data_IF_433649284476
#
_entry.id   IF_433649284476
#
_cell.length_a   1.000
_cell.length_b   1.000
_cell.length_c   1.000
_cell.angle_alpha   90.00
_cell.angle_beta   90.00
_cell.angle_gamma   90.00
#
_symmetry.space_group_name_H-M   'P 1'
#
loop_
_entity.id
_entity.type
_entity.pdbx_description
1 polymer ?
#
# COMPACT_ATOMS: atom_id res chain seq x y z
N UNK A 1 -4.53 -53.69 20.86
CA UNK A 1 -5.43 -53.29 19.27
C UNK A 1 -4.71 -51.73 18.88
N UNK A 2 -4.19 -51.86 17.92
CA UNK A 2 -3.07 -50.64 17.20
C UNK A 2 -4.27 -49.41 17.44
N UNK A 3 -3.11 -47.86 17.89
CA UNK A 3 -3.96 -46.83 17.42
C UNK A 3 -3.97 -46.42 16.32
N UNK A 4 -5.25 -46.17 15.65
CA UNK A 4 -4.97 -45.39 14.13
C UNK A 4 -5.03 -43.51 14.51
N UNK A 5 -3.49 -43.69 14.66
CA UNK A 5 -3.61 -41.50 14.02
C UNK A 5 -3.69 -41.76 12.59
N UNK A 6 -4.68 -41.44 12.22
CA UNK A 6 -4.99 -40.85 10.74
C UNK A 6 -4.30 -39.29 10.75
N UNK A 7 -2.81 -39.33 10.10
CA UNK A 7 -2.66 -38.33 9.80
C UNK A 7 -2.74 -37.91 8.41
N UNK A 8 -3.81 -37.11 8.25
CA UNK A 8 -4.43 -36.72 7.42
C UNK A 8 -3.39 -35.62 6.45
N UNK A 9 -2.92 -35.53 5.49
CA UNK A 9 -1.58 -34.73 4.80
C UNK A 9 -2.39 -33.45 4.95
N UNK A 10 -1.91 -32.70 5.58
CA UNK A 10 -2.01 -31.19 5.31
C UNK A 10 -1.84 -30.59 4.37
N UNK A 11 -3.02 -30.18 3.80
CA UNK A 11 -2.73 -29.56 1.92
C UNK A 11 -1.79 -28.21 2.65
N UNK A 12 -0.82 -27.76 1.77
CA UNK A 12 -0.10 -26.11 2.05
C UNK A 12 -1.05 -24.95 2.01
N UNK A 13 -1.31 -24.82 3.21
CA UNK A 13 -2.15 -23.35 3.08
C UNK A 13 -1.70 -22.92 1.37
N UNK A 14 -2.68 -22.60 1.09
CA UNK A 14 -2.59 -21.63 -0.56
C UNK A 14 -2.06 -20.11 0.08
N UNK A 15 -0.54 -19.79 -0.27
CA UNK A 15 -0.53 -18.83 -0.18
C UNK A 15 -1.11 -17.74 -0.80
N UNK A 16 -1.60 -16.94 -0.24
CA UNK A 16 -2.47 -15.87 -0.23
C UNK A 16 -1.61 -15.24 -1.09
N UNK A 17 -2.04 -14.43 -2.59
CA UNK A 17 -1.24 -13.95 -3.69
C UNK A 17 -1.28 -12.81 -2.77
N UNK A 18 -0.04 -12.34 -2.40
CA UNK A 18 0.38 -11.25 -2.39
C UNK A 18 0.54 -9.89 -3.56
N UNK A 19 -0.13 -8.94 -3.32
CA UNK A 19 -0.23 -7.90 -4.17
C UNK A 19 1.00 -7.37 -4.05
N UNK A 20 1.83 -7.39 -4.99
CA UNK A 20 3.14 -6.58 -4.68
C UNK A 20 3.05 -5.12 -5.22
N UNK A 21 2.74 -4.47 -3.92
CA UNK A 21 2.86 -2.57 -4.53
C UNK A 21 3.64 -2.23 -3.24
N UNK A 22 4.91 -1.53 -3.59
CA UNK A 22 5.67 -0.61 -2.67
C UNK A 22 4.95 0.53 -2.10
N UNK A 23 5.57 1.05 -0.89
CA UNK A 23 5.34 2.10 -0.13
C UNK A 23 5.18 3.37 -1.21
N UNK A 24 5.50 3.62 -1.89
CA UNK A 24 5.94 4.73 -2.88
C UNK A 24 4.77 4.39 -4.01
N UNK A 25 4.37 3.98 -4.47
CA UNK A 25 2.96 3.38 -5.19
C UNK A 25 2.08 3.64 -4.27
N UNK A 26 1.80 3.53 -3.07
CA UNK A 26 0.69 3.50 -2.03
C UNK A 26 0.88 5.21 -2.00
N UNK A 27 1.67 5.64 -1.84
CA UNK A 27 1.78 7.10 -2.01
C UNK A 27 1.43 7.92 -2.91
N UNK A 28 1.47 7.53 -4.19
CA UNK A 28 0.90 8.05 -5.41
C UNK A 28 -0.57 7.85 -5.48
N UNK A 29 -1.01 6.22 -5.23
CA UNK A 29 -1.92 6.05 -4.98
C UNK A 29 -3.22 7.45 -4.35
N UNK A 30 -2.37 7.69 -3.15
CA UNK A 30 -3.05 8.24 -2.12
C UNK A 30 -3.48 9.78 -2.53
N UNK A 31 -2.09 10.00 -2.96
CA UNK A 31 -2.16 11.43 -3.82
C UNK A 31 -3.41 11.53 -4.87
N UNK A 32 -3.43 10.44 -5.51
CA UNK A 32 -4.30 10.72 -6.72
C UNK A 32 -6.05 10.46 -6.80
N UNK A 33 -5.85 9.69 -5.14
CA UNK A 33 -7.34 9.80 -4.35
C UNK A 33 -7.32 11.12 -3.67
N UNK A 34 -6.42 12.12 -3.92
CA UNK A 34 -6.63 13.42 -2.96
C UNK A 34 -6.29 13.78 -1.40
N UNK A 35 -5.64 12.22 -1.08
CA UNK A 35 -4.98 12.21 0.22
C UNK A 35 -3.82 13.20 0.34
N UNK A 36 -3.80 14.18 -0.13
CA UNK A 36 -2.93 15.37 -0.16
C UNK A 36 -2.89 16.36 1.11
N UNK A 37 -2.42 17.68 1.03
CA UNK A 37 -2.02 18.95 2.24
C UNK A 37 -3.65 19.34 2.54
N UNK A 38 -4.61 19.16 1.79
CA UNK A 38 -6.00 19.93 2.34
C UNK A 38 -6.75 18.78 3.15
N UNK A 39 -6.08 17.31 2.97
CA UNK A 39 -6.62 16.41 4.15
C UNK A 39 -6.87 16.59 5.79
N UNK A 40 -7.66 16.99 6.02
CA UNK A 40 -7.59 16.83 7.72
C UNK A 40 -8.28 16.04 8.37
N UNK A 41 -7.73 15.60 9.41
CA UNK A 41 -8.05 14.21 10.08
C UNK A 41 -9.46 14.85 10.45
N UNK A 42 -10.55 13.47 10.22
CA UNK A 42 -12.06 13.80 11.12
C UNK A 42 -12.36 13.67 11.97
N UNK A 43 -11.24 13.56 12.87
CA UNK A 43 -11.08 13.30 14.52
C UNK A 43 -10.44 14.56 14.98
N UNK A 44 -9.33 14.66 14.66
CA UNK A 44 -9.05 15.87 15.29
C UNK A 44 -8.54 17.06 14.84
N UNK A 45 -8.62 16.77 13.33
CA UNK A 45 -8.34 18.20 12.44
C UNK A 45 -7.54 18.61 12.35
N UNK A 46 -6.38 17.55 12.75
CA UNK A 46 -4.64 18.07 12.20
C UNK A 46 -4.41 17.39 11.06
N UNK A 47 -3.52 18.16 10.23
CA UNK A 47 -2.81 17.70 8.46
C UNK A 47 -2.15 16.93 8.81
N UNK A 48 -0.97 16.55 9.67
CA UNK A 48 -0.14 15.42 9.24
C UNK A 48 -0.51 13.95 9.72
N UNK A 49 -0.35 13.63 8.25
CA UNK A 49 -0.60 12.00 7.88
C UNK A 49 0.88 11.37 7.74
N UNK A 50 0.79 10.05 8.41
CA UNK A 50 2.12 9.35 7.64
C UNK A 50 1.81 7.70 7.33
N UNK A 51 2.34 7.08 6.47
CA UNK A 51 2.17 5.32 6.23
C UNK A 51 2.45 4.63 6.94
N UNK A 52 1.87 3.35 7.41
CA UNK A 52 2.65 2.27 7.75
C UNK A 52 3.33 2.08 6.99
N UNK A 53 4.79 1.47 7.54
CA UNK A 53 6.08 1.04 7.17
C UNK A 53 6.74 2.15 5.99
N UNK A 54 6.80 3.60 6.01
CA UNK A 54 7.84 4.03 5.01
C UNK A 54 8.01 3.87 4.20
N UNK A 55 9.65 3.42 4.66
CA UNK A 55 10.62 2.64 3.84
C UNK A 55 10.94 1.05 3.91
N UNK A 56 10.10 0.29 4.02
CA UNK A 56 10.68 -1.31 3.88
C UNK A 56 9.71 -1.14 2.29
N UNK A 57 10.70 -1.91 1.38
CA UNK A 57 10.00 -2.49 0.20
C UNK A 57 9.38 -4.04 0.83
N UNK A 58 8.61 -4.46 1.89
CA UNK A 58 8.61 -5.21 2.75
C UNK A 58 6.80 -5.21 2.26
N UNK A 59 6.02 -6.09 3.13
CA UNK A 59 4.78 -6.27 2.52
C UNK A 59 3.52 -5.53 3.53
N UNK A 60 2.51 -5.14 2.51
CA UNK A 60 1.17 -4.62 3.49
C UNK A 60 1.15 -4.90 4.71
N UNK A 61 0.35 -3.96 5.74
CA UNK A 61 -0.25 -4.53 6.82
C UNK A 61 -1.13 -5.60 6.76
N UNK A 62 -0.82 -6.56 7.56
CA UNK A 62 -1.88 -7.68 7.43
C UNK A 62 -3.12 -7.46 8.78
N UNK A 63 -4.22 -7.65 8.65
CA UNK A 63 -5.58 -7.18 9.05
C UNK A 63 -6.15 -8.83 9.19
N UNK A 64 -6.20 -9.29 10.56
CA UNK A 64 -6.82 -10.92 10.48
C UNK A 64 -8.17 -10.43 11.34
N UNK A 65 -9.03 -10.74 10.43
CA UNK A 65 -10.49 -10.14 11.02
C UNK A 65 -11.37 -11.85 11.11
N UNK A 66 -11.47 -12.06 12.39
CA UNK A 66 -12.51 -13.11 12.83
C UNK A 66 -13.78 -13.11 11.94
N UNK A 67 -14.37 -13.82 11.07
CA UNK A 67 -15.68 -14.12 10.68
C UNK A 67 -16.16 -14.71 11.91
N UNK A 68 -17.77 -14.20 12.37
CA UNK A 68 -18.55 -15.22 12.63
C UNK A 68 -19.07 -16.13 11.87
N UNK A 69 -18.87 -17.00 12.04
CA UNK A 69 -19.61 -18.55 11.17
C UNK A 69 -18.23 -19.01 9.79
N UNK A 70 -16.95 -18.82 10.06
CA UNK A 70 -16.31 -19.45 9.58
C UNK A 70 -15.15 -19.99 10.74
N UNK A 71 -14.89 -21.91 10.24
CA UNK A 71 -14.08 -22.37 11.01
C UNK A 71 -12.51 -21.51 10.81
N UNK A 72 -12.26 -20.78 10.18
CA UNK A 72 -10.93 -20.10 9.81
C UNK A 72 -10.64 -18.79 9.65
N UNK A 73 -10.07 -17.55 10.64
CA UNK A 73 -9.78 -16.58 10.42
C UNK A 73 -9.44 -16.22 9.16
N UNK A 74 -9.88 -15.10 8.59
CA UNK A 74 -9.61 -14.81 7.10
C UNK A 74 -8.82 -13.55 7.07
N UNK A 75 -7.37 -13.45 6.85
CA UNK A 75 -6.46 -12.11 6.63
C UNK A 75 -7.25 -11.11 5.25
N UNK A 76 -6.91 -9.90 5.33
CA UNK A 76 -7.35 -8.69 4.89
C UNK A 76 -5.56 -8.71 4.72
N UNK A 77 -5.31 -8.47 3.25
CA UNK A 77 -4.04 -7.33 3.30
C UNK A 77 -4.44 -6.39 2.83
N UNK A 78 -3.73 -5.00 3.31
CA UNK A 78 -4.27 -3.64 3.35
C UNK A 78 -3.06 -2.27 3.52
N UNK A 79 -2.92 -1.64 2.79
CA UNK A 79 -1.89 -0.55 2.92
C UNK A 79 -3.42 0.49 4.02
N UNK A 80 -2.58 0.84 4.75
CA UNK A 80 -2.56 1.82 6.08
C UNK A 80 -1.69 3.28 5.99
N UNK A 81 -2.51 4.74 6.36
CA UNK A 81 -1.91 5.89 7.09
C UNK A 81 -3.00 6.18 7.46
N UNK A 82 -2.25 6.96 9.12
CA UNK A 82 -2.67 7.47 9.92
C UNK A 82 -2.34 8.75 10.17
N UNK A 83 -2.99 9.47 11.31
CA UNK A 83 -2.82 10.87 11.56
C UNK A 83 -1.79 10.91 12.58
N UNK A 84 -1.21 11.57 12.58
CA UNK A 84 0.36 11.56 13.57
C UNK A 84 -0.30 12.41 15.35
N UNK A 85 -1.40 13.21 14.82
CA UNK A 85 -2.14 14.00 15.40
C UNK A 85 -2.61 12.85 16.66
N UNK A 86 -3.65 12.26 16.18
CA UNK A 86 -4.30 11.42 17.32
C UNK A 86 -4.46 9.74 16.72
N UNK A 87 -3.82 8.89 15.84
CA UNK A 87 -3.80 7.64 15.46
C UNK A 87 -4.95 7.40 14.91
N UNK A 88 -5.89 8.32 14.50
CA UNK A 88 -6.99 7.78 13.37
C UNK A 88 -6.48 7.42 11.80
N UNK A 89 -6.46 5.77 11.58
CA UNK A 89 -5.83 4.67 11.02
C UNK A 89 -7.31 4.83 9.54
N UNK A 90 -6.66 5.21 8.53
CA UNK A 90 -7.36 4.73 7.35
C UNK A 90 -6.60 3.13 6.45
N UNK A 91 -7.34 2.24 5.78
CA UNK A 91 -7.28 1.18 5.12
C UNK A 91 -7.57 1.30 3.84
N UNK A 92 -6.93 0.79 2.56
CA UNK A 92 -7.61 0.24 1.52
C UNK A 92 -6.72 -1.13 1.08
N UNK A 93 -7.34 -2.05 0.45
CA UNK A 93 -7.64 -3.10 0.21
C UNK A 93 -5.93 -3.44 -0.92
N UNK A 94 -5.10 -4.21 -0.47
CA UNK A 94 -3.79 -3.99 -0.89
C UNK A 94 -4.61 -4.63 -2.72
N UNK A 95 -5.35 -5.40 -3.09
CA UNK A 95 -6.32 -5.42 -4.58
C UNK A 95 -6.30 -4.45 -5.48
N UNK A 96 -6.88 -3.82 -4.05
CA UNK A 96 -7.66 -2.15 -4.87
C UNK A 96 -6.32 -1.21 -5.47
N UNK A 97 -5.30 -1.35 -4.64
CA UNK A 97 -4.22 -0.31 -4.33
C UNK A 97 -3.17 -0.77 -5.91
N UNK A 98 -3.32 -2.35 -5.92
CA UNK A 98 -2.65 -2.81 -7.18
C UNK A 98 -3.37 -3.01 -8.04
N UNK A 99 -4.82 -2.73 -8.33
CA UNK A 99 -5.07 -3.07 -9.92
C UNK A 99 -4.61 -1.63 -10.13
N UNK A 100 -5.39 -0.23 -9.24
CA UNK A 100 -4.56 1.04 -9.66
C UNK A 100 -3.29 1.45 -10.43
N UNK A 101 -2.29 0.72 -9.85
CA UNK A 101 -0.96 0.81 -10.05
C UNK A 101 -0.58 0.12 -10.98
N UNK A 102 -1.58 -0.77 -11.93
CA UNK A 102 -1.18 -1.57 -12.48
C UNK A 102 -2.04 -0.93 -14.02
N UNK A 103 -2.90 -0.12 -13.43
CA UNK A 103 -3.73 1.04 -14.63
C UNK A 103 -3.18 2.59 -14.96
N UNK A 104 -1.78 2.56 -13.90
CA UNK A 104 -1.54 3.96 -13.29
C UNK A 104 0.19 3.71 -13.15
N UNK A 105 0.91 2.71 -14.57
CA UNK A 105 2.16 3.10 -14.29
C UNK A 105 3.35 4.24 -14.00
N UNK A 106 4.68 4.24 -12.81
CA UNK A 106 5.13 5.17 -12.99
C UNK A 106 5.42 5.66 -14.36
N UNK A 107 5.87 7.00 -14.46
CA UNK A 107 6.49 7.09 -15.84
C UNK A 107 8.25 7.24 -15.48
N UNK A 108 9.06 6.42 -16.31
CA UNK A 108 10.78 6.36 -16.01
C UNK A 108 11.07 7.60 -16.18
N UNK A 109 11.43 8.88 -15.25
CA UNK A 109 12.47 9.88 -15.78
C UNK A 109 13.66 10.21 -16.30
N UNK A 110 13.92 8.59 -16.23
CA UNK A 110 15.63 8.27 -16.73
C UNK A 110 15.82 8.66 -18.26
N UNK A 111 15.00 9.60 -18.90
CA UNK A 111 14.83 9.56 -20.13
C UNK A 111 14.78 11.20 -20.73
N UNK A 112 14.68 12.18 -19.74
CA UNK A 112 14.39 13.41 -19.68
C UNK A 112 15.80 14.25 -19.64
N UNK A 113 16.54 13.81 -20.22
CA UNK A 113 18.11 15.19 -20.35
C UNK A 113 18.58 14.83 -21.98
N UNK A 114 18.55 16.03 -22.66
CA UNK A 114 19.02 16.15 -23.87
C UNK A 114 18.21 17.05 -24.42
N UNK A 115 18.13 18.45 -24.93
CA UNK A 115 17.86 19.47 -25.62
C UNK A 115 17.41 20.64 -24.39
N UNK A 116 18.24 21.77 -24.23
CA UNK A 116 18.22 23.19 -24.01
C UNK A 116 19.74 23.20 -24.34
N UNK A 117 20.26 23.70 -25.36
CA UNK A 117 21.70 24.26 -25.72
C UNK A 117 21.10 25.63 -25.75
N UNK A 118 21.41 26.01 -24.28
CA UNK A 118 21.57 28.06 -24.38
C UNK A 118 22.69 28.54 -25.43
N UNK A 119 22.62 29.30 -26.12
CA UNK A 119 23.32 30.39 -25.99
C UNK A 119 22.79 31.61 -26.73
N UNK A 120 22.24 32.50 -25.74
CA UNK A 120 21.84 33.90 -25.96
C UNK A 120 23.23 34.71 -25.38
N UNK A 121 24.18 35.12 -25.77
CA UNK A 121 25.15 36.16 -25.71
C UNK A 121 26.01 36.56 -26.96
N UNK A 122 25.49 38.12 -27.97
CA UNK A 122 25.87 39.09 -27.46
C UNK A 122 25.24 40.40 -27.57
N UNK A 123 25.55 41.09 -26.77
CA UNK A 123 24.85 42.58 -26.34
C UNK A 123 26.15 43.31 -26.99
N UNK A 124 26.11 44.66 -27.53
CA UNK A 124 26.29 46.07 -27.88
C UNK A 124 27.46 46.07 -28.67
#
# INVERSE_FOLDING_TARGET
MEQNMTDAPKKPLKRMTMFSVSSNEFVRFLVAKGGNETERCPVCSGEEWTVLCPNDGGPTLRLGMPVRNREKTFYLSTFGYYCVNCGFLRTHMASVVHKWVEENPAVDTDLADDDSAESDTDGE
#
